data_IF_616452530034
#
_entry.id   IF_616452530034
#
_cell.length_a   1.000
_cell.length_b   1.000
_cell.length_c   1.000
_cell.angle_alpha   90.00
_cell.angle_beta   90.00
_cell.angle_gamma   90.00
#
_symmetry.space_group_name_H-M   'P 1'
#
loop_
_entity.id
_entity.type
_entity.pdbx_description
1 polymer ?
#
# COMPACT_ATOMS: atom_id res chain seq x y z
N UNK A 1 8.78 7.21 -13.21
CA UNK A 1 8.50 6.06 -12.33
C UNK A 1 7.15 6.08 -12.25
N UNK A 2 7.02 4.66 -12.23
CA UNK A 2 5.42 4.37 -11.57
C UNK A 2 5.33 3.90 -10.56
N UNK A 3 5.24 3.84 -9.08
CA UNK A 3 5.13 3.72 -7.70
C UNK A 3 3.31 3.21 -7.65
N UNK A 4 3.23 1.66 -6.94
CA UNK A 4 2.42 1.22 -6.24
C UNK A 4 2.56 0.89 -4.95
N UNK A 5 1.49 1.81 -4.09
CA UNK A 5 1.57 1.30 -2.78
C UNK A 5 0.45 0.99 -2.04
N UNK A 6 1.60 -0.81 -1.72
CA UNK A 6 -0.22 -1.84 -1.23
C UNK A 6 -0.36 -1.83 0.06
N UNK A 7 -1.55 -1.51 0.64
CA UNK A 7 -1.41 -1.85 2.03
C UNK A 7 -2.95 -1.96 2.11
N UNK A 8 -3.56 -2.30 3.69
CA UNK A 8 -5.10 -2.92 4.02
C UNK A 8 -5.52 -0.92 3.70
N UNK A 9 -7.02 -0.98 3.50
CA UNK A 9 -7.41 0.01 3.68
C UNK A 9 -8.08 0.08 4.91
N UNK A 10 -7.18 0.67 5.44
CA UNK A 10 -6.95 1.31 6.89
C UNK A 10 -5.61 2.36 6.74
N UNK A 11 -5.70 3.29 7.75
CA UNK A 11 -5.10 4.50 7.59
C UNK A 11 -3.33 3.65 8.47
N UNK A 12 -3.15 3.50 9.95
CA UNK A 12 -1.93 3.05 10.65
C UNK A 12 -1.07 2.94 10.04
N UNK A 13 0.05 2.07 9.54
CA UNK A 13 1.09 2.60 8.91
C UNK A 13 1.34 2.83 7.84
N UNK A 14 0.25 2.60 6.94
CA UNK A 14 -0.16 2.74 5.48
C UNK A 14 -0.37 4.29 5.06
N UNK A 15 -0.52 5.07 6.31
CA UNK A 15 -1.04 6.80 5.69
C UNK A 15 0.42 7.39 5.73
N UNK A 16 1.42 7.21 6.58
CA UNK A 16 2.37 8.00 6.57
C UNK A 16 3.32 7.63 5.15
N UNK A 17 3.38 6.52 4.48
CA UNK A 17 3.41 6.24 3.28
C UNK A 17 3.05 7.27 1.93
N UNK A 18 1.21 7.47 2.24
CA UNK A 18 0.62 8.06 1.33
C UNK A 18 1.05 9.72 1.63
N UNK A 19 0.71 10.15 3.02
CA UNK A 19 1.31 11.66 2.84
C UNK A 19 2.59 11.94 2.52
N UNK A 20 4.14 11.36 2.51
CA UNK A 20 4.96 11.07 2.09
C UNK A 20 5.20 11.70 0.37
N UNK A 21 4.46 10.50 -0.29
CA UNK A 21 3.92 10.50 -1.76
C UNK A 21 3.20 12.02 -1.78
N UNK A 22 2.31 11.60 -1.38
CA UNK A 22 1.60 13.06 -1.69
C UNK A 22 2.26 14.32 -1.40
N UNK A 23 2.62 14.48 -0.56
CA UNK A 23 3.59 15.67 -0.06
C UNK A 23 5.23 16.30 -1.26
N UNK A 24 5.29 14.35 -1.40
CA UNK A 24 6.18 15.16 -2.44
C UNK A 24 5.81 15.06 -3.93
N UNK A 25 4.53 15.35 -4.50
CA UNK A 25 4.03 15.60 -5.72
C UNK A 25 4.43 14.41 -6.44
N UNK A 26 4.40 12.89 -5.61
CA UNK A 26 4.58 11.75 -6.67
C UNK A 26 3.59 11.14 -6.88
N UNK A 27 3.32 10.84 -8.47
CA UNK A 27 1.98 9.75 -8.56
C UNK A 27 2.10 8.77 -7.87
N UNK A 28 1.17 7.72 -7.62
CA UNK A 28 0.99 6.28 -6.98
C UNK A 28 0.16 5.88 -7.28
N UNK A 29 -0.43 4.53 -7.74
CA UNK A 29 -1.37 3.74 -7.68
C UNK A 29 -1.78 3.04 -5.84
N UNK A 30 -2.61 3.47 -5.26
CA UNK A 30 -3.10 3.38 -4.03
C UNK A 30 -3.47 2.26 -4.19
N UNK A 31 -3.42 1.17 -3.85
CA UNK A 31 -3.41 -0.07 -3.68
C UNK A 31 -3.88 -0.65 -2.37
N UNK A 32 -5.24 -1.27 -2.30
CA UNK A 32 -6.23 -1.15 -0.81
C UNK A 32 -6.52 -2.60 -1.02
N UNK A 33 -5.83 -3.70 -0.10
CA UNK A 33 -6.13 -4.77 -0.13
C UNK A 33 -7.33 -4.68 1.26
N UNK A 34 -8.16 -6.00 0.84
CA UNK A 34 -9.33 -6.51 1.75
C UNK A 34 -8.74 -7.48 2.67
N UNK A 35 -9.35 -7.37 4.20
CA UNK A 35 -8.04 -8.75 4.93
C UNK A 35 -8.74 -9.88 4.64
N UNK A 36 -9.93 -10.48 3.52
CA UNK A 36 -10.15 -11.52 3.11
C UNK A 36 -9.26 -12.10 1.60
N UNK A 37 -8.63 -10.74 0.88
CA UNK A 37 -7.93 -11.06 -0.17
C UNK A 37 -6.36 -11.40 0.38
N UNK A 38 -5.90 -10.71 1.79
CA UNK A 38 -4.43 -11.00 2.23
C UNK A 38 -4.13 -12.49 2.07
N UNK A 39 -4.95 -13.33 2.70
CA UNK A 39 -3.88 -14.81 2.66
C UNK A 39 -3.42 -15.34 1.19
N UNK A 40 -4.05 -14.42 0.07
CA UNK A 40 -3.57 -14.68 -1.41
C UNK A 40 -2.38 -14.02 -1.40
N UNK A 41 -2.12 -12.90 -1.03
CA UNK A 41 -1.34 -11.79 -1.73
C UNK A 41 0.15 -12.07 -0.47
N UNK A 42 -0.24 -12.83 0.57
CA UNK A 42 0.93 -13.00 1.54
C UNK A 42 2.29 -13.89 1.23
N UNK A 43 2.05 -14.59 0.43
CA UNK A 43 3.32 -15.54 0.34
C UNK A 43 4.12 -14.38 -1.00
N UNK A 44 3.41 -13.19 -1.87
CA UNK A 44 4.10 -12.57 -2.64
C UNK A 44 4.89 -11.04 -2.12
N UNK A 45 4.63 -11.57 -0.88
CA UNK A 45 5.18 -10.53 -0.09
C UNK A 45 6.85 -10.68 0.38
N UNK A 46 7.27 -9.83 0.50
CA UNK A 46 9.11 -10.23 0.95
C UNK A 46 9.01 -10.72 2.79
N UNK A 47 8.05 -10.51 3.27
CA UNK A 47 8.00 -10.90 4.98
C UNK A 47 6.87 -11.47 5.14
N UNK A 48 5.48 -12.12 4.43
CA UNK A 48 4.62 -12.33 4.54
C UNK A 48 3.30 -11.48 5.36
#
# INVERSE_FOLDING_TARGET
>A
PTYKYTYFDARLRGEFIRFILSYAGVEFEDNRVKGEDWPSLKPTTPFG
#
